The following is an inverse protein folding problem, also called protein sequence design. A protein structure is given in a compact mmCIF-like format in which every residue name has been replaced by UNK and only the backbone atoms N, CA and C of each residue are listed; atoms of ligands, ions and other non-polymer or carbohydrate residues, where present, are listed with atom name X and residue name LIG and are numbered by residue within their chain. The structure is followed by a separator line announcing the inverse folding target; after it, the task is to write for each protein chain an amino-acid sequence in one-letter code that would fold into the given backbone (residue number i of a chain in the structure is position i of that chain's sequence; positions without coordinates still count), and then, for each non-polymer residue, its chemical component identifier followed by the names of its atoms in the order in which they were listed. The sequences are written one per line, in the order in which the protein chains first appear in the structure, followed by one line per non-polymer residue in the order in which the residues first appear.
data_IF_185450093820
#
_entry.id   IF_185450093820
#
_cell.length_a   1.000
_cell.length_b   1.000
_cell.length_c   1.000
_cell.angle_alpha   90.00
_cell.angle_beta   90.00
_cell.angle_gamma   90.00
#
_symmetry.space_group_name_H-M   'P 1'
#
loop_
_entity.id
_entity.type
_entity.pdbx_description
1 polymer ?
#
# COMPACT_ATOMS: atom_id res chain seq x y z
N UNK A 1 -21.43 -7.37 55.41
CA UNK A 1 -23.05 -7.77 54.64
C UNK A 1 -22.21 -6.80 53.63
N UNK A 2 -22.74 -7.98 52.78
CA UNK A 2 -22.11 -8.12 51.52
C UNK A 2 -21.60 -7.01 50.25
N UNK A 3 -20.82 -6.81 49.76
CA UNK A 3 -20.21 -6.09 48.46
C UNK A 3 -20.51 -7.16 47.76
N UNK A 4 -21.59 -7.24 46.87
CA UNK A 4 -21.05 -7.84 45.24
C UNK A 4 -20.76 -7.18 44.18
N UNK A 5 -19.43 -7.16 44.06
CA UNK A 5 -18.71 -6.46 42.53
C UNK A 5 -18.86 -7.31 41.18
N UNK A 6 -19.92 -6.32 40.54
CA UNK A 6 -20.21 -6.69 38.84
C UNK A 6 -19.35 -6.68 38.27
N UNK A 7 -18.30 -7.43 37.56
CA UNK A 7 -17.26 -7.13 36.76
C UNK A 7 -18.36 -7.53 35.27
N UNK A 8 -18.01 -6.21 34.71
CA UNK A 8 -18.51 -5.70 33.41
C UNK A 8 -17.67 -6.53 32.43
N UNK A 9 -18.23 -8.03 32.18
CA UNK A 9 -17.17 -8.38 30.60
C UNK A 9 -17.23 -8.02 29.53
N UNK A 10 -16.22 -7.25 29.03
CA UNK A 10 -16.60 -6.45 27.76
C UNK A 10 -16.65 -7.64 26.71
N UNK A 11 -17.64 -7.97 26.09
CA UNK A 11 -17.66 -8.91 25.10
C UNK A 11 -16.54 -7.90 23.78
N UNK A 12 -15.87 -8.45 23.29
CA UNK A 12 -15.41 -7.74 21.88
C UNK A 12 -16.59 -7.41 20.65
N UNK A 13 -17.22 -6.47 20.10
CA UNK A 13 -18.02 -5.74 19.78
C UNK A 13 -17.90 -6.65 18.19
N UNK A 14 -19.08 -7.02 17.54
CA UNK A 14 -19.13 -7.55 16.24
C UNK A 14 -19.12 -6.50 15.48
N UNK A 15 -17.37 -6.08 14.66
CA UNK A 15 -17.54 -5.07 13.96
C UNK A 15 -18.37 -5.35 12.64
N UNK A 16 -19.38 -4.53 12.10
CA UNK A 16 -19.96 -4.23 10.61
C UNK A 16 -20.74 -5.58 10.09
N UNK A 17 -21.82 -5.29 10.61
CA UNK A 17 -22.98 -6.10 10.41
C UNK A 17 -24.09 -4.81 9.67
N UNK A 18 -23.94 -4.37 8.15
CA UNK A 18 -24.19 -3.18 7.58
C UNK A 18 -25.52 -4.00 7.43
N UNK A 19 -26.48 -4.32 7.79
CA UNK A 19 -28.09 -4.30 7.16
C UNK A 19 -28.85 -2.72 6.40
N UNK A 20 -28.39 -3.29 5.18
CA UNK A 20 -28.30 -1.86 4.03
C UNK A 20 -27.81 -2.01 2.44
N UNK A 21 -28.00 -4.32 2.28
CA UNK A 21 -27.73 -4.25 1.24
C UNK A 21 -28.64 -4.90 0.40
N UNK A 22 -29.07 -3.78 -0.62
CA UNK A 22 -30.03 -4.17 -1.83
C UNK A 22 -29.10 -5.61 -2.68
N UNK A 23 -29.86 -7.20 -1.94
CA UNK A 23 -29.66 -8.21 -2.96
C UNK A 23 -28.40 -8.24 -4.57
N UNK A 24 -27.73 -8.03 -4.40
CA UNK A 24 -26.67 -8.90 -5.81
C UNK A 24 -27.24 -9.99 -5.90
N UNK A 25 -27.73 -10.22 -7.20
CA UNK A 25 -28.44 -11.39 -7.78
C UNK A 25 -27.02 -12.17 -8.13
N UNK A 26 -27.35 -13.59 -7.35
CA UNK A 26 -26.38 -14.78 -7.76
C UNK A 26 -26.48 -14.82 -9.17
N UNK A 27 -25.68 -14.63 -10.21
CA UNK A 27 -25.67 -14.85 -11.60
C UNK A 27 -24.05 -15.36 -11.77
N UNK A 28 -23.35 -16.37 -11.16
CA UNK A 28 -22.33 -17.17 -12.27
C UNK A 28 -22.81 -18.17 -12.33
N UNK A 29 -23.24 -18.49 -13.42
CA UNK A 29 -23.34 -20.16 -13.26
C UNK A 29 -21.46 -20.63 -13.75
N UNK A 30 -21.03 -21.28 -12.73
CA UNK A 30 -19.91 -22.30 -12.29
C UNK A 30 -20.01 -23.51 -13.09
N UNK A 31 -19.23 -23.39 -14.42
CA UNK A 31 -19.29 -24.72 -15.12
C UNK A 31 -17.94 -25.37 -14.49
N UNK A 32 -18.05 -26.51 -13.82
CA UNK A 32 -17.22 -26.99 -13.83
C UNK A 32 -15.48 -26.94 -13.21
N UNK A 33 -14.97 -27.24 -12.50
CA UNK A 33 -13.25 -27.22 -11.91
C UNK A 33 -13.30 -26.16 -10.63
N UNK A 34 -12.80 -26.89 -9.65
CA UNK A 34 -12.10 -25.99 -8.81
C UNK A 34 -11.06 -24.72 -9.20
N UNK A 35 -11.91 -23.61 -9.03
CA UNK A 35 -11.11 -22.66 -9.37
C UNK A 35 -10.05 -22.58 -8.79
N UNK A 36 -8.82 -22.19 -9.95
CA UNK A 36 -7.22 -22.08 -9.38
C UNK A 36 -7.16 -21.08 -8.31
N UNK A 37 -7.74 -20.12 -8.25
CA UNK A 37 -7.72 -19.36 -7.18
C UNK A 37 -7.70 -19.63 -5.43
N UNK A 38 -8.65 -20.71 -5.49
CA UNK A 38 -8.78 -20.87 -4.04
C UNK A 38 -7.98 -21.43 -2.98
N UNK A 39 -6.79 -22.36 -4.19
CA UNK A 39 -5.16 -22.50 -3.84
C UNK A 39 -4.17 -21.42 -4.13
N UNK A 40 -4.54 -19.91 -5.02
CA UNK A 40 -3.54 -19.37 -4.80
C UNK A 40 -3.30 -18.63 -3.22
N UNK A 41 -2.18 -18.61 -2.89
CA UNK A 41 -1.22 -17.48 -1.69
C UNK A 41 -1.46 -16.37 -1.86
N UNK A 42 -1.83 -15.71 -0.91
CA UNK A 42 -1.49 -14.07 -0.99
C UNK A 42 -0.65 -13.50 0.34
N UNK A 43 0.97 -13.17 -0.32
CA UNK A 43 2.55 -12.59 0.79
C UNK A 43 1.24 -11.25 1.18
N UNK A 44 0.71 -10.71 2.27
CA UNK A 44 0.46 -9.63 3.11
C UNK A 44 1.51 -9.32 3.52
N UNK A 45 2.05 -7.95 3.22
CA UNK A 45 3.23 -7.12 3.64
C UNK A 45 2.62 -6.07 3.98
N UNK A 46 3.36 -5.61 5.54
CA UNK A 46 2.86 -4.40 6.61
C UNK A 46 4.10 -3.69 7.41
N UNK A 47 4.29 -2.55 6.91
CA UNK A 47 5.22 -2.12 7.83
C UNK A 47 4.02 -1.37 9.27
N UNK A 48 4.73 -1.43 10.49
CA UNK A 48 3.90 -0.91 11.00
C UNK A 48 5.39 -0.16 12.13
N UNK A 49 4.60 1.09 12.15
CA UNK A 49 5.52 2.01 13.42
C UNK A 49 4.72 2.88 14.53
N UNK A 50 4.54 1.91 15.73
CA UNK A 50 4.09 2.49 16.78
C UNK A 50 2.49 2.62 16.54
N UNK A 51 2.01 1.74 15.87
CA UNK A 51 0.54 1.69 14.98
C UNK A 51 -0.34 0.96 16.00
N UNK A 52 -1.18 2.01 16.76
CA UNK A 52 -2.37 1.03 17.66
C UNK A 52 -3.43 0.19 16.92
N UNK A 53 -3.44 0.76 15.63
CA UNK A 53 -4.29 0.21 14.66
C UNK A 53 -3.86 -1.60 14.12
N UNK A 54 -3.05 -1.70 14.28
CA UNK A 54 -2.38 -3.06 13.51
C UNK A 54 -3.02 -4.61 13.67
N UNK A 55 -3.26 -4.22 15.36
CA UNK A 55 -4.16 -5.68 15.85
C UNK A 55 -5.83 -5.81 15.39
N UNK A 56 -6.05 -4.05 14.96
CA UNK A 56 -7.67 -4.45 14.65
C UNK A 56 -7.29 -4.65 13.08
N UNK A 57 -6.44 -4.43 12.33
CA UNK A 57 -6.17 -4.07 10.99
C UNK A 57 -6.24 -5.59 10.34
N UNK A 58 -5.39 -6.57 11.09
CA UNK A 58 -5.03 -7.95 11.33
C UNK A 58 -6.30 -8.36 11.52
N UNK A 59 -7.15 -8.27 12.57
CA UNK A 59 -8.20 -9.13 13.19
C UNK A 59 -9.77 -8.69 11.73
N UNK A 60 -9.36 -7.62 10.98
CA UNK A 60 -10.57 -7.34 10.16
C UNK A 60 -10.25 -7.88 8.55
N UNK A 61 -8.93 -7.89 8.38
CA UNK A 61 -8.25 -8.76 7.70
C UNK A 61 -8.71 -10.43 6.96
N UNK A 62 -8.45 -11.02 8.33
CA UNK A 62 -8.76 -12.30 8.41
C UNK A 62 -10.35 -12.56 8.78
N UNK A 63 -10.92 -11.47 9.69
CA UNK A 63 -12.63 -12.17 9.52
C UNK A 63 -13.17 -11.71 7.92
N UNK A 64 -12.68 -10.62 7.35
CA UNK A 64 -13.32 -10.11 6.13
C UNK A 64 -13.13 -11.22 4.80
N UNK A 65 -11.82 -12.18 5.10
CA UNK A 65 -11.10 -13.00 4.17
C UNK A 65 -12.54 -14.14 3.86
N UNK A 66 -12.43 -14.27 2.67
CA UNK A 66 -13.12 -15.28 1.90
C UNK A 66 -12.67 -16.84 2.68
N UNK A 67 -11.28 -17.04 2.59
CA UNK A 67 -10.03 -17.88 2.46
C UNK A 67 -9.21 -17.66 3.20
N UNK A 68 -9.30 -17.84 4.31
CA UNK A 68 -8.33 -16.95 5.63
C UNK A 68 -6.53 -17.72 5.23
N UNK A 69 -6.89 -18.93 4.94
CA UNK A 69 -6.23 -19.77 5.39
C UNK A 69 -4.69 -19.80 3.97
N UNK A 70 -5.26 -18.79 3.35
CA UNK A 70 -4.37 -18.64 1.71
C UNK A 70 -3.42 -17.08 2.47
N UNK A 71 -4.02 -16.15 3.63
CA UNK A 71 -2.94 -15.05 3.75
C UNK A 71 -2.03 -16.01 4.46
N UNK A 72 -0.37 -15.10 4.19
CA UNK A 72 0.95 -15.26 4.36
C UNK A 72 1.06 -13.47 4.54
N UNK A 73 1.47 -13.59 6.33
CA UNK A 73 1.96 -11.97 6.89
C UNK A 73 3.12 -12.08 6.83
N UNK A 74 3.45 -11.08 6.45
CA UNK A 74 5.37 -10.47 6.58
C UNK A 74 5.02 -9.32 7.81
N UNK A 75 5.49 -9.06 8.58
CA UNK A 75 4.73 -7.91 9.43
C UNK A 75 6.46 -7.28 10.09
N UNK A 76 6.83 -6.28 9.64
CA UNK A 76 8.16 -5.49 10.31
C UNK A 76 7.43 -4.30 11.49
N UNK A 77 7.39 -5.15 12.73
CA UNK A 77 6.82 -4.01 14.00
C UNK A 77 7.29 -3.71 14.41
N UNK A 78 7.53 -1.93 14.51
CA UNK A 78 8.41 -1.36 15.15
C UNK A 78 7.75 -0.42 16.36
N UNK A 79 8.20 -0.60 17.58
CA UNK A 79 7.61 -0.50 19.00
C UNK A 79 8.28 0.15 19.32
N UNK A 80 8.01 1.06 20.71
CA UNK A 80 9.01 1.66 21.62
C UNK A 80 8.93 1.27 23.03
N UNK A 81 9.98 1.18 23.77
CA UNK A 81 9.21 0.06 25.18
C UNK A 81 8.58 0.69 26.44
N UNK A 82 7.92 1.94 25.94
CA UNK A 82 7.02 3.01 26.02
C UNK A 82 5.39 3.03 25.74
N UNK A 83 5.25 2.42 24.47
CA UNK A 83 4.32 1.67 23.80
C UNK A 83 3.47 0.97 24.49
N UNK A 84 2.38 0.96 24.49
CA UNK A 84 0.70 -0.03 25.20
C UNK A 84 1.75 -1.40 24.64
N UNK A 85 1.30 -2.24 25.78
CA UNK A 85 1.68 -3.77 25.54
C UNK A 85 0.42 -4.55 24.07
N UNK A 86 -0.79 -3.75 24.57
CA UNK A 86 -1.84 -3.74 23.37
C UNK A 86 -1.63 -3.57 21.77
N UNK A 87 -0.62 -2.79 21.49
CA UNK A 87 -0.25 -2.53 20.34
C UNK A 87 0.69 -3.99 19.85
N UNK A 88 1.52 -4.58 20.67
CA UNK A 88 2.28 -5.49 20.41
C UNK A 88 1.82 -6.90 20.01
N UNK A 89 2.13 -8.14 19.75
CA UNK A 89 2.17 -9.27 19.27
C UNK A 89 0.88 -10.31 20.17
N UNK A 90 0.96 -9.92 21.57
CA UNK A 90 -0.06 -10.35 22.18
C UNK A 90 -1.22 -10.61 22.13
N UNK A 91 -1.84 -8.85 21.10
CA UNK A 91 -3.55 -8.66 20.79
C UNK A 91 -3.34 -9.15 19.39
N UNK A 92 -2.79 -9.66 18.72
CA UNK A 92 -2.81 -10.27 17.45
C UNK A 92 -3.60 -11.52 17.23
N UNK A 93 -3.95 -11.85 16.00
CA UNK A 93 -5.23 -12.81 16.30
C UNK A 93 -4.12 -14.38 15.82
N UNK A 94 -4.86 -15.08 16.44
CA UNK A 94 -3.75 -16.39 16.14
C UNK A 94 -4.11 -17.15 14.66
N UNK A 95 -3.02 -17.00 14.00
CA UNK A 95 -2.65 -17.34 12.77
C UNK A 95 -1.58 -17.97 12.21
N UNK A 96 -1.77 -19.00 11.77
CA UNK A 96 -0.37 -20.21 11.36
C UNK A 96 0.62 -19.37 10.84
N UNK A 97 0.02 -18.43 9.77
CA UNK A 97 1.25 -17.97 8.89
C UNK A 97 1.50 -16.81 8.71
N UNK A 98 1.20 -15.51 10.27
CA UNK A 98 1.93 -14.25 10.71
C UNK A 98 3.47 -14.80 11.20
N UNK A 99 4.07 -14.23 10.14
CA UNK A 99 5.58 -13.84 10.24
C UNK A 99 6.00 -12.57 10.79
N UNK A 100 6.76 -12.20 11.90
CA UNK A 100 6.81 -10.67 12.80
C UNK A 100 8.32 -10.43 12.87
N UNK A 101 9.06 -9.50 12.03
CA UNK A 101 10.04 -8.64 12.63
C UNK A 101 9.85 -7.65 13.49
N UNK A 102 10.14 -8.41 15.32
CA UNK A 102 9.74 -7.00 16.07
C UNK A 102 11.60 -6.16 15.66
N UNK A 103 11.43 -5.02 15.94
CA UNK A 103 12.39 -4.18 16.22
C UNK A 103 12.07 -2.83 17.19
N UNK A 104 13.26 -2.33 17.90
CA UNK A 104 12.73 -0.99 18.39
C UNK A 104 12.65 -0.03 17.46
N UNK A 105 11.96 0.88 18.09
CA UNK A 105 11.70 2.20 17.15
C UNK A 105 12.93 2.88 17.09
N UNK A 106 13.35 2.78 18.07
CA UNK A 106 14.93 3.58 17.97
C UNK A 106 15.64 2.98 16.60
N UNK A 107 15.90 1.96 16.64
CA UNK A 107 16.67 1.31 15.46
C UNK A 107 15.95 1.48 13.70
N UNK A 108 14.73 2.52 13.80
CA UNK A 108 14.08 2.29 12.50
C UNK A 108 14.91 3.22 11.90
N UNK A 109 14.75 2.54 10.49
CA UNK A 109 14.86 3.63 9.03
C UNK A 109 14.15 4.32 8.43
N UNK A 110 12.73 4.02 8.58
CA UNK A 110 11.60 4.75 7.43
C UNK A 110 10.61 3.86 6.86
N UNK A 111 9.78 3.76 6.52
CA UNK A 111 8.76 2.87 5.92
C UNK A 111 9.26 1.88 4.57
N UNK A 112 10.11 2.46 3.59
CA UNK A 112 11.14 1.57 2.78
C UNK A 112 11.83 0.78 3.41
N UNK A 113 12.75 1.05 4.41
CA UNK A 113 13.48 0.28 5.13
C UNK A 113 12.53 -0.92 5.48
N UNK A 114 11.89 -0.48 6.73
CA UNK A 114 10.77 -1.59 7.13
C UNK A 114 10.15 -2.93 6.20
N UNK A 115 9.41 -2.07 5.14
CA UNK A 115 8.50 -2.70 4.02
C UNK A 115 9.79 -3.88 3.41
N UNK A 116 11.22 -3.71 3.41
CA UNK A 116 12.48 -4.32 2.68
C UNK A 116 12.57 -5.56 3.75
N UNK A 117 12.33 -5.47 5.27
CA UNK A 117 12.70 -6.25 6.45
C UNK A 117 11.29 -7.13 6.03
N UNK A 118 10.08 -6.58 6.44
CA UNK A 118 8.41 -8.05 5.90
C UNK A 118 8.78 -8.19 4.47
N UNK A 119 9.31 -7.75 3.53
CA UNK A 119 9.61 -8.68 2.57
C UNK A 119 10.52 -9.73 2.44
N UNK A 120 11.27 -9.95 3.67
CA UNK A 120 12.36 -11.06 3.79
C UNK A 120 11.29 -12.50 4.40
N UNK A 121 10.48 -12.32 4.88
CA UNK A 121 9.31 -13.45 5.02
C UNK A 121 8.69 -13.75 3.36
N UNK A 122 8.55 -13.20 2.49
CA UNK A 122 8.34 -13.95 0.99
C UNK A 122 8.67 -15.18 0.78
N UNK A 123 7.97 -16.51 0.39
CA UNK A 123 8.66 -17.71 0.08
C UNK A 123 7.89 -18.45 -1.05
N UNK A 124 7.76 -17.10 -2.14
CA UNK A 124 7.44 -17.53 -2.91
C UNK A 124 5.83 -17.63 -3.39
N UNK A 125 4.88 -16.89 -2.29
CA UNK A 125 3.78 -17.16 -2.81
C UNK A 125 3.01 -16.52 -4.16
N UNK A 126 2.17 -16.59 -4.76
CA UNK A 126 1.75 -16.87 -5.98
C UNK A 126 1.38 -14.99 -5.96
N UNK A 127 1.07 -14.42 -4.78
CA UNK A 127 0.76 -12.74 -5.17
C UNK A 127 1.22 -11.97 -3.70
N UNK A 128 1.87 -10.90 -3.89
CA UNK A 128 2.06 -9.65 -3.18
C UNK A 128 0.97 -8.82 -2.87
N UNK A 129 0.81 -8.59 -1.48
CA UNK A 129 -0.29 -7.64 -1.06
C UNK A 129 0.52 -6.86 -0.39
N UNK A 130 0.77 -5.33 -0.52
CA UNK A 130 1.16 -4.31 0.70
C UNK A 130 0.38 -3.98 0.64
N UNK A 131 0.32 -3.44 1.81
CA UNK A 131 -0.66 -2.22 2.27
C UNK A 131 -0.32 -1.42 4.19
N UNK A 132 -1.07 -0.69 4.23
CA UNK A 132 -0.17 0.40 5.72
C UNK A 132 -1.14 -1.11 6.83
N UNK A 133 -0.78 -0.45 7.95
CA UNK A 133 -1.30 -0.69 9.57
C UNK A 133 -2.15 -0.58 9.50
N UNK A 134 -2.98 0.53 8.80
CA UNK A 134 -4.58 0.91 9.76
C UNK A 134 -5.33 0.53 8.71
N UNK A 135 -5.71 -0.32 8.18
CA UNK A 135 -6.36 -0.56 7.25
C UNK A 135 -8.15 -1.05 7.43
N UNK A 136 -8.76 -1.05 6.49
CA UNK A 136 -9.83 -2.38 6.90
C UNK A 136 -10.62 -2.68 5.09
N UNK A 137 -10.84 -3.93 4.90
CA UNK A 137 -11.35 -4.31 3.93
C UNK A 137 -12.89 -4.83 4.09
N UNK A 138 -13.43 -5.42 2.78
CA UNK A 138 -14.60 -5.70 2.46
C UNK A 138 -14.69 -7.08 2.58
N UNK A 139 -15.90 -7.63 3.04
CA UNK A 139 -16.36 -8.63 2.82
C UNK A 139 -15.74 -9.54 1.65
N UNK A 140 -15.18 -10.88 1.76
CA UNK A 140 -14.52 -11.40 0.87
C UNK A 140 -13.24 -10.67 0.27
N UNK A 141 -12.84 -9.81 0.56
CA UNK A 141 -11.84 -8.78 -0.22
C UNK A 141 -10.63 -9.83 -1.18
N UNK A 142 -10.30 -11.05 -0.12
CA UNK A 142 -9.20 -11.52 -0.81
C UNK A 142 -9.43 -12.34 -2.18
N UNK A 143 -10.89 -12.92 -2.09
CA UNK A 143 -11.44 -13.26 -3.65
C UNK A 143 -12.02 -12.70 -4.58
N UNK A 144 -12.48 -11.09 -3.92
CA UNK A 144 -12.57 -9.87 -4.95
C UNK A 144 -11.42 -9.86 -5.41
N UNK A 145 -10.54 -9.45 -4.77
CA UNK A 145 -9.22 -9.14 -4.91
C UNK A 145 -8.50 -9.57 -6.10
N UNK A 146 -8.35 -10.87 -5.65
CA UNK A 146 -8.15 -11.84 -7.30
C UNK A 146 -8.75 -11.98 -8.67
N UNK A 147 -10.10 -11.31 -8.40
CA UNK A 147 -11.28 -11.27 -9.19
C UNK A 147 -10.64 -10.41 -10.48
N UNK A 148 -10.66 -8.92 -9.19
CA UNK A 148 -9.85 -8.11 -9.75
C UNK A 148 -8.99 -7.73 -10.69
N UNK A 149 -8.03 -8.72 -10.05
CA UNK A 149 -6.64 -8.76 -10.95
C UNK A 149 -6.77 -9.34 -12.47
N UNK A 150 -7.68 -10.73 -12.36
CA UNK A 150 -8.12 -11.23 -13.37
C UNK A 150 -8.44 -10.01 -14.47
N UNK A 151 -9.92 -9.73 -13.90
CA UNK A 151 -10.70 -8.72 -14.93
C UNK A 151 -9.86 -7.70 -15.65
N UNK A 152 -8.14 -7.42 -15.26
CA UNK A 152 -7.16 -6.72 -16.16
C UNK A 152 -6.62 -7.37 -17.36
N UNK A 153 -6.84 -8.87 -17.57
CA UNK A 153 -6.70 -9.73 -18.29
C UNK A 153 -5.11 -9.50 -19.19
N UNK A 154 -4.25 -9.35 -17.25
CA UNK A 154 -2.83 -9.47 -17.83
C UNK A 154 -1.94 -9.89 -16.51
N UNK A 155 -1.44 -11.05 -17.08
CA UNK A 155 -0.69 -11.70 -15.98
C UNK A 155 0.15 -10.70 -15.04
N UNK A 156 1.21 -9.45 -15.85
CA UNK A 156 1.86 -8.70 -14.96
C UNK A 156 1.29 -7.35 -14.52
N UNK A 157 -0.55 -7.56 -14.39
CA UNK A 157 -0.64 -6.45 -13.78
C UNK A 157 -0.99 -6.09 -12.24
N UNK A 158 -0.56 -4.71 -12.02
CA UNK A 158 -0.43 -4.56 -10.75
C UNK A 158 -1.38 -3.56 -10.27
N UNK A 159 -2.26 -4.15 -9.48
CA UNK A 159 -3.55 -2.84 -9.05
C UNK A 159 -2.90 -1.93 -7.88
N UNK A 160 -3.24 -0.86 -8.16
CA UNK A 160 -3.11 -0.10 -6.94
C UNK A 160 -3.56 1.17 -7.14
N UNK A 161 -4.64 1.92 -5.93
CA UNK A 161 -4.71 3.19 -5.88
C UNK A 161 -4.99 3.82 -4.51
N UNK A 162 -5.06 4.94 -4.15
CA UNK A 162 -5.07 5.46 -2.89
C UNK A 162 -6.66 5.51 -2.22
N UNK A 163 -6.50 4.21 -1.43
CA UNK A 163 -8.36 3.92 -0.84
C UNK A 163 -8.50 4.63 -0.07
N UNK A 164 -10.07 4.75 -0.62
CA UNK A 164 -10.76 5.38 0.20
C UNK A 164 -10.97 5.89 1.76
N UNK A 165 -11.11 6.43 2.77
CA UNK A 165 -10.80 6.51 3.89
C UNK A 165 -12.02 5.90 4.80
N UNK A 166 -11.70 5.60 6.01
CA UNK A 166 -12.56 5.16 6.90
C UNK A 166 -12.32 5.85 8.20
N UNK A 167 -13.61 5.99 9.03
CA UNK A 167 -14.15 6.38 10.44
C UNK A 167 -14.01 5.27 11.36
N UNK A 168 -12.87 5.14 12.50
CA UNK A 168 -13.09 4.25 13.35
C UNK A 168 -14.34 4.33 14.08
N UNK A 169 -14.66 2.78 14.31
CA UNK A 169 -13.74 1.59 14.13
C UNK A 169 -13.79 0.91 13.14
N UNK A 170 -14.97 1.25 11.83
CA UNK A 170 -15.09 0.70 10.57
C UNK A 170 -15.96 1.60 9.89
N UNK A 171 -16.33 2.72 10.08
CA UNK A 171 -17.41 3.24 9.03
C UNK A 171 -16.85 3.51 8.17
N UNK A 172 -17.23 2.65 6.76
CA UNK A 172 -16.20 2.93 5.12
C UNK A 172 -16.78 3.63 4.38
N UNK A 173 -16.44 4.71 3.40
CA UNK A 173 -16.60 5.45 2.39
C UNK A 173 -16.74 5.08 1.30
N UNK A 174 -17.90 4.77 1.35
CA UNK A 174 -18.57 4.19 -0.37
C UNK A 174 -18.88 4.60 -1.69
N UNK A 175 -18.92 5.65 -1.38
CA UNK A 175 -19.95 6.30 -2.38
C UNK A 175 -19.42 6.58 -3.49
N UNK A 176 -17.98 6.52 -3.50
CA UNK A 176 -16.99 6.96 -5.20
C UNK A 176 -15.97 6.03 -5.06
N UNK A 177 -15.47 5.53 -6.22
CA UNK A 177 -14.87 4.93 -6.83
C UNK A 177 -13.29 6.21 -6.99
N UNK A 178 -11.88 6.03 -6.35
CA UNK A 178 -11.18 6.54 -6.58
C UNK A 178 -9.89 6.47 -7.96
N UNK A 179 -9.73 7.05 -8.56
CA UNK A 179 -8.54 6.61 -9.27
C UNK A 179 -7.19 7.35 -9.09
N UNK A 180 -6.02 7.23 -9.19
CA UNK A 180 -4.48 8.40 -9.10
C UNK A 180 -4.31 9.27 -10.28
N UNK A 181 -4.08 9.96 -9.53
CA UNK A 181 -3.78 11.06 -10.76
C UNK A 181 -2.30 12.25 -10.56
N UNK A 182 -1.21 12.28 -11.26
CA UNK A 182 -0.24 14.02 -10.76
C UNK A 182 -0.77 14.71 -10.46
N UNK A 183 -0.10 15.78 -8.98
CA UNK A 183 -0.44 16.22 -8.27
C UNK A 183 0.66 17.65 -8.55
N UNK A 184 1.52 17.23 -8.66
CA UNK A 184 2.89 18.48 -8.45
C UNK A 184 4.07 17.84 -8.84
N UNK A 185 4.61 18.30 -8.93
CA UNK A 185 6.49 18.81 -8.52
C UNK A 185 6.46 19.07 -6.85
N UNK A 186 7.30 19.04 -5.93
CA UNK A 186 7.09 19.50 -4.83
C UNK A 186 8.55 20.15 -4.83
N UNK A 187 8.90 20.54 -3.54
CA UNK A 187 10.49 21.40 -3.51
C UNK A 187 11.49 20.84 -3.40
N UNK A 188 11.59 19.77 -3.47
CA UNK A 188 12.55 18.93 -4.10
C UNK A 188 12.90 18.40 -5.42
N UNK A 189 11.82 19.01 -6.20
CA UNK A 189 11.62 18.33 -7.40
C UNK A 189 11.04 16.40 -7.49
N UNK A 190 10.11 16.29 -6.23
CA UNK A 190 10.05 14.92 -6.58
C UNK A 190 8.38 15.01 -6.98
N UNK A 191 7.76 13.98 -7.43
CA UNK A 191 6.59 14.12 -7.99
C UNK A 191 5.39 13.29 -7.45
N UNK A 192 4.29 14.01 -6.79
CA UNK A 192 3.42 13.75 -5.87
C UNK A 192 2.27 13.86 -6.81
N UNK A 193 1.68 12.52 -6.16
CA UNK A 193 -0.08 11.56 -6.78
C UNK A 193 -0.98 12.33 -5.43
N UNK A 194 -2.50 12.03 -6.43
CA UNK A 194 -3.50 12.53 -5.17
C UNK A 194 -4.51 11.66 -6.15
N UNK A 195 -5.21 11.18 -4.79
CA UNK A 195 -6.49 10.50 -5.33
C UNK A 195 -7.75 11.34 -5.76
N UNK A 196 -8.11 11.17 -6.59
CA UNK A 196 -9.70 11.82 -7.20
C UNK A 196 -10.50 11.17 -7.11
N UNK A 197 -11.94 11.39 -6.51
CA UNK A 197 -13.45 10.69 -6.67
C UNK A 197 -13.79 11.00 -7.56
N UNK A 198 -13.45 10.23 -8.54
CA UNK A 198 -14.45 9.89 -10.08
C UNK A 198 -15.31 9.62 -10.14
N UNK A 199 -15.87 8.60 -10.10
CA UNK A 199 -16.61 7.48 -10.07
C UNK A 199 -17.78 7.40 -9.13
N UNK A 200 -19.11 7.66 -9.25
CA UNK A 200 -19.73 7.10 -8.09
C UNK A 200 -20.27 5.88 -8.42
N UNK A 201 -20.50 5.38 -7.28
CA UNK A 201 -20.92 3.81 -7.18
C UNK A 201 -22.44 3.57 -6.40
N UNK A 202 -23.35 2.66 -6.80
CA UNK A 202 -23.13 1.77 -8.25
C UNK A 202 -22.83 2.56 -9.44
N UNK A 203 -23.52 3.79 -9.69
CA UNK A 203 -24.13 4.58 -11.44
C UNK A 203 -22.89 4.14 -12.16
N UNK A 204 -22.22 4.62 -12.14
CA UNK A 204 -20.74 4.95 -12.55
C UNK A 204 -19.22 3.93 -12.89
N UNK A 205 -19.70 2.74 -11.68
CA UNK A 205 -18.45 1.84 -11.53
C UNK A 205 -18.63 1.22 -12.90
N UNK A 206 -17.02 1.68 -13.11
CA UNK A 206 -16.06 0.48 -14.16
C UNK A 206 -16.47 -1.03 -14.40
N UNK A 207 -16.83 -1.71 -15.31
CA UNK A 207 -16.48 -2.86 -15.95
C UNK A 207 -15.64 -3.63 -15.41
N UNK A 208 -14.26 -2.91 -15.67
CA UNK A 208 -13.01 -3.23 -15.59
C UNK A 208 -12.22 -2.67 -15.18
N UNK A 209 -10.80 -3.13 -14.37
CA UNK A 209 -10.03 -2.10 -13.83
C UNK A 209 -9.53 -1.26 -14.64
N UNK A 210 -9.15 0.20 -14.43
CA UNK A 210 -8.53 1.18 -15.24
C UNK A 210 -6.94 1.45 -15.20
N UNK A 211 -6.77 1.48 -16.55
CA UNK A 211 -5.02 1.85 -17.03
C UNK A 211 -4.72 3.20 -15.63
N UNK A 212 -3.81 2.42 -15.52
CA UNK A 212 -2.70 3.55 -14.25
C UNK A 212 -1.39 3.63 -14.50
N UNK A 213 -0.82 4.68 -14.40
CA UNK A 213 0.74 4.65 -14.19
C UNK A 213 1.47 5.09 -12.84
N UNK A 214 0.75 5.21 -11.88
CA UNK A 214 1.07 5.39 -10.69
C UNK A 214 0.82 4.12 -9.30
N UNK A 215 1.32 3.50 -8.18
CA UNK A 215 1.09 3.07 -7.24
C UNK A 215 1.26 3.95 -6.06
N UNK A 216 0.24 3.67 -4.95
CA UNK A 216 0.07 4.29 -4.04
C UNK A 216 1.13 3.15 -3.03
N UNK A 217 2.00 3.66 -1.83
CA UNK A 217 2.37 3.52 -0.88
C UNK A 217 1.84 2.15 -0.39
N UNK A 218 0.55 3.08 0.32
CA UNK A 218 -0.62 2.38 1.20
C UNK A 218 -1.56 1.15 0.97
N UNK A 219 -1.21 0.32 -1.01
CA UNK A 219 -2.19 -0.07 -1.40
C UNK A 219 -1.47 -0.92 -2.55
N UNK A 220 -0.98 -1.60 -2.59
CA UNK A 220 -0.30 -2.31 -3.90
C UNK A 220 -0.43 -3.51 -3.93
N UNK A 221 -1.10 -4.42 -5.29
CA UNK A 221 -1.25 -6.26 -5.39
C UNK A 221 -0.81 -6.49 -6.86
N UNK A 222 -0.34 -7.55 -6.67
CA UNK A 222 -0.09 -8.54 -8.12
C UNK A 222 0.72 -9.43 -7.81
N UNK A 223 1.36 -10.04 -8.95
CA UNK A 223 2.42 -11.31 -8.96
C UNK A 223 3.02 -11.44 -7.63
N UNK A 224 3.51 -12.34 -7.14
CA UNK A 224 4.52 -12.66 -6.01
C UNK A 224 5.77 -12.43 -6.22
N UNK A 225 6.51 -12.66 -7.57
CA UNK A 225 7.33 -12.29 -8.22
C UNK A 225 8.00 -10.65 -7.99
N UNK A 226 7.06 -9.63 -7.70
CA UNK A 226 7.46 -8.48 -7.76
C UNK A 226 8.26 -8.48 -6.98
N UNK A 227 8.11 -9.10 -5.67
CA UNK A 227 9.23 -8.85 -4.39
C UNK A 227 10.57 -9.17 -4.63
N UNK A 228 10.90 -10.36 -5.93
CA UNK A 228 12.34 -10.56 -6.39
C UNK A 228 12.71 -9.75 -7.33
N UNK A 229 12.05 -9.45 -8.25
CA UNK A 229 11.87 -8.59 -9.82
C UNK A 229 12.32 -7.22 -8.95
N UNK A 230 11.83 -6.25 -8.54
CA UNK A 230 11.77 -4.68 -7.73
C UNK A 230 11.14 -4.78 -6.62
N UNK A 231 12.18 -5.28 -5.68
CA UNK A 231 12.40 -5.21 -4.10
C UNK A 231 12.32 -3.77 -3.70
N UNK A 232 11.59 -3.54 -2.48
CA UNK A 232 11.87 -1.96 -1.76
C UNK A 232 13.59 -2.01 -1.52
N UNK A 233 13.93 -0.62 -1.82
CA UNK A 233 15.29 -0.16 -1.60
C UNK A 233 15.29 0.45 0.21
N UNK A 234 16.22 -0.42 1.14
CA UNK A 234 16.32 0.40 2.15
C UNK A 234 16.77 1.15 2.85
N UNK A 235 17.33 1.84 2.11
CA UNK A 235 17.96 3.09 2.08
C UNK A 235 16.85 4.53 1.09
N UNK A 236 16.24 3.98 0.94
CA UNK A 236 14.92 4.91 0.52
C UNK A 236 14.23 4.96 2.09
N UNK A 237 13.69 6.18 2.43
CA UNK A 237 13.10 7.15 3.97
C UNK A 237 11.51 6.86 3.78
N UNK A 238 11.14 7.83 2.92
CA UNK A 238 9.60 8.14 2.53
C UNK A 238 9.50 8.55 1.49
N UNK A 239 10.20 9.75 1.01
CA UNK A 239 9.74 10.47 -0.16
C UNK A 239 10.89 9.85 -1.42
N UNK A 240 9.47 10.04 -2.39
CA UNK A 240 9.86 9.00 -3.71
C UNK A 240 9.68 7.78 -3.59
N UNK A 241 9.23 6.98 -2.76
CA UNK A 241 8.86 5.62 -3.00
C UNK A 241 8.08 5.56 -3.78
N UNK A 242 6.73 6.37 -4.13
CA UNK A 242 5.45 5.76 -4.95
C UNK A 242 6.51 6.13 -6.20
N UNK A 243 7.16 7.15 -6.41
CA UNK A 243 7.25 7.80 -7.81
C UNK A 243 8.22 6.78 -8.66
N UNK A 244 9.50 6.29 -7.82
CA UNK A 244 10.45 5.36 -7.87
C UNK A 244 9.81 3.77 -8.48
N UNK A 245 8.98 3.51 -7.11
CA UNK A 245 8.07 1.89 -7.71
C UNK A 245 7.25 2.17 -8.83
N UNK A 246 6.76 3.32 -8.82
CA UNK A 246 5.70 3.16 -10.05
C UNK A 246 6.47 2.85 -11.33
N UNK A 247 7.66 3.70 -11.43
CA UNK A 247 8.77 3.65 -12.91
C UNK A 247 9.45 2.57 -12.75
N UNK A 248 9.95 1.69 -11.93
CA UNK A 248 10.59 0.83 -11.69
C UNK A 248 9.15 -0.56 -11.79
N UNK A 249 8.58 -0.85 -11.36
CA UNK A 249 7.48 -2.07 -11.54
C UNK A 249 7.31 -1.55 -13.49
N UNK A 250 7.23 -0.44 -14.06
CA UNK A 250 6.42 -0.51 -15.21
C UNK A 250 7.73 -0.53 -16.01
N UNK A 251 9.06 -0.44 -15.99
CA UNK A 251 10.32 -0.62 -16.79
C UNK A 251 10.71 -2.32 -16.46
N UNK A 252 10.75 -2.86 -15.75
CA UNK A 252 10.19 -4.46 -15.20
C UNK A 252 9.09 -4.99 -16.23
N UNK A 253 8.18 -4.21 -16.27
CA UNK A 253 7.23 -4.98 -18.06
C UNK A 253 6.16 -5.28 -17.21
N UNK A 254 5.43 -4.73 -15.61
CA UNK A 254 4.54 -4.57 -14.80
C UNK A 254 3.66 -3.60 -15.10
N UNK A 255 2.36 -3.83 -15.63
CA UNK A 255 1.32 -2.54 -15.66
C UNK A 255 0.21 -1.98 -14.71
N UNK A 256 0.12 -0.92 -14.02
CA UNK A 256 -0.30 -0.66 -13.42
C UNK A 256 -1.80 -0.41 -13.76
N UNK A 257 -2.90 -0.63 -12.70
CA UNK A 257 -3.91 -0.45 -13.38
C UNK A 257 -4.82 0.11 -11.14
N UNK A 258 -5.65 0.94 -11.55
CA UNK A 258 -6.54 1.48 -10.57
C UNK A 258 -8.02 0.37 -10.67
N UNK A 259 -7.75 -0.53 -8.95
CA UNK A 259 -9.05 -1.36 -9.09
C UNK A 259 -10.80 -0.59 -9.47
N UNK A 260 -11.81 -0.87 -10.24
CA UNK A 260 -12.69 -0.74 -10.40
C UNK A 260 -13.59 -1.09 -9.58
N UNK A 261 -13.39 -1.54 -8.25
CA UNK A 261 -14.31 -1.88 -7.09
C UNK A 261 -13.40 -1.39 -5.77
N UNK A 262 -14.22 -1.09 -4.54
CA UNK A 262 -13.31 -0.70 -3.56
C UNK A 262 -13.19 -2.15 -2.83
N UNK A 263 -12.31 -2.24 -2.31
CA UNK A 263 -11.67 -3.14 -1.81
C UNK A 263 -11.38 -3.14 -0.33
N UNK A 264 -9.94 -2.24 0.11
CA UNK A 264 -9.61 -1.82 1.10
C UNK A 264 -9.54 -0.23 1.48
N UNK A 265 -9.49 0.31 2.47
CA UNK A 265 -9.84 1.56 2.72
C UNK A 265 -8.48 1.52 4.08
N UNK A 266 -8.70 3.16 4.60
CA UNK A 266 -7.51 3.53 4.68
C UNK A 266 -7.69 4.25 5.58
N UNK A 267 -7.35 4.24 7.54
CA UNK A 267 -7.24 5.67 8.53
C UNK A 267 -6.15 6.44 8.11
N UNK A 268 -6.45 7.64 7.34
CA UNK A 268 -6.08 8.83 7.44
C UNK A 268 -6.17 9.56 8.17
N UNK A 269 -4.95 10.18 8.68
CA UNK A 269 -4.98 10.82 10.21
C UNK A 269 -5.81 12.21 9.73
N UNK A 270 -6.24 12.59 10.32
CA UNK A 270 -6.77 14.36 10.10
C UNK A 270 -5.98 15.31 10.83
N UNK A 271 -5.30 16.25 10.06
CA UNK A 271 -4.46 17.13 10.29
C UNK A 271 -5.06 17.88 11.19
N UNK A 272 -4.56 17.74 12.62
CA UNK A 272 -4.88 18.47 13.29
C UNK A 272 -6.30 18.06 14.50
N UNK A 273 -6.72 16.87 14.66
CA UNK A 273 -7.81 16.40 15.56
C UNK A 273 -7.26 15.94 16.69
N UNK A 274 -7.76 16.43 17.39
CA UNK A 274 -7.40 15.99 19.17
C UNK A 274 -7.66 14.42 19.10
N UNK A 275 -6.87 13.93 19.50
CA UNK A 275 -6.90 12.70 19.67
C UNK A 275 -6.04 11.21 18.93
N UNK A 276 -5.37 12.02 17.59
CA UNK A 276 -4.17 11.26 16.87
C UNK A 276 -3.32 10.92 17.78
N UNK A 277 -3.00 10.11 18.67
CA UNK A 277 -1.76 9.66 19.68
C UNK A 277 -0.92 8.93 18.73
N UNK A 278 -0.82 8.86 17.44
CA UNK A 278 -0.01 7.82 16.64
C UNK A 278 0.97 8.73 16.27
N UNK A 279 2.95 7.89 17.15
CA UNK A 279 3.96 8.65 16.17
C UNK A 279 4.36 8.82 14.62
N UNK A 280 4.72 9.46 14.52
CA UNK A 280 5.15 9.28 13.00
C UNK A 280 6.67 9.19 12.85
N UNK A 281 7.79 8.76 12.37
CA UNK A 281 8.64 8.45 12.38
C UNK A 281 9.80 9.72 12.57
N UNK A 282 9.56 10.77 12.07
CA UNK A 282 9.91 11.84 11.21
C UNK A 282 10.06 12.75 12.48
N UNK A 283 8.63 12.69 14.09
CA UNK A 283 8.55 13.30 14.87
C UNK A 283 9.39 12.68 16.00
N UNK A 284 9.73 11.15 16.06
CA UNK A 284 11.01 10.72 17.27
C UNK A 284 12.19 10.53 16.77
N UNK A 285 12.14 10.42 15.10
CA UNK A 285 13.90 10.50 14.54
C UNK A 285 14.37 12.16 14.35
N UNK A 286 15.54 12.72 15.22
CA UNK A 286 15.66 13.70 15.03
C UNK A 286 16.46 14.06 13.91
N UNK A 287 17.36 13.17 13.39
CA UNK A 287 18.25 12.72 12.04
C UNK A 287 17.55 12.28 11.09
N UNK A 288 16.15 12.16 11.02
CA UNK A 288 15.01 12.02 9.69
C UNK A 288 15.48 12.60 8.52
N UNK A 289 15.74 13.59 8.72
CA UNK A 289 16.62 14.53 7.13
C UNK A 289 17.41 13.97 6.78
N UNK A 290 18.34 13.29 7.55
CA UNK A 290 19.95 12.62 6.69
C UNK A 290 19.45 11.64 5.66
N UNK A 291 18.12 10.58 6.35
CA UNK A 291 18.04 9.79 5.63
C UNK A 291 16.84 9.95 4.85
N UNK A 292 16.17 11.14 4.46
CA UNK A 292 15.41 11.76 3.65
C UNK A 292 16.29 12.51 2.63
N UNK A 293 17.22 12.97 2.96
CA UNK A 293 18.32 13.65 1.80
C UNK A 293 18.68 12.47 0.96
N UNK A 294 19.24 11.46 1.53
CA UNK A 294 19.84 9.98 0.64
C UNK A 294 18.69 9.88 -0.03
N UNK A 295 17.87 9.49 0.31
CA UNK A 295 16.60 9.09 -0.43
C UNK A 295 16.00 10.01 -1.30
N UNK A 296 15.78 11.27 -1.66
CA UNK A 296 16.05 12.38 -2.60
C UNK A 296 17.09 11.97 -3.77
N UNK A 297 18.23 11.84 -3.03
CA UNK A 297 19.65 11.83 -4.08
C UNK A 297 19.35 10.11 -4.83
N UNK A 298 19.38 9.27 -4.14
CA UNK A 298 18.55 8.09 -4.44
C UNK A 298 17.64 8.05 -6.08
N UNK A 299 16.30 8.56 -5.40
CA UNK A 299 15.10 9.27 -6.37
C UNK A 299 15.47 9.90 -7.79
N UNK A 300 16.20 11.05 -7.41
CA UNK A 300 16.73 11.97 -8.43
C UNK A 300 17.78 10.99 -9.42
N UNK A 301 18.52 10.03 -8.84
CA UNK A 301 19.37 9.46 -9.85
C UNK A 301 18.54 8.23 -10.24
N UNK A 302 17.88 7.88 -9.96
CA UNK A 302 17.12 6.66 -10.54
C UNK A 302 16.01 7.21 -11.74
N UNK A 303 15.77 8.42 -11.33
CA UNK A 303 14.88 9.40 -12.26
C UNK A 303 15.31 10.13 -13.37
N UNK A 304 16.88 10.29 -13.43
CA UNK A 304 17.59 10.95 -14.42
C UNK A 304 17.56 12.38 -13.79
N UNK A 305 16.80 12.87 -13.34
CA UNK A 305 16.66 14.21 -12.72
C UNK A 305 17.77 14.87 -11.69
N UNK A 306 18.86 13.97 -11.67
CA UNK A 306 19.75 14.39 -10.90
C UNK A 306 20.27 15.84 -10.71
N UNK A 307 20.82 16.03 -12.16
CA UNK A 307 21.25 16.94 -12.54
C UNK A 307 20.60 18.93 -12.46
N UNK A 308 19.16 18.59 -12.29
CA UNK A 308 18.24 19.97 -11.41
C UNK A 308 17.88 19.62 -10.60
N UNK A 309 18.06 19.02 -9.80
CA UNK A 309 17.89 18.79 -8.02
C UNK A 309 18.36 19.81 -7.17
N UNK A 310 17.63 20.00 -5.90
CA UNK A 310 17.94 21.33 -5.29
C UNK A 310 19.82 20.68 -4.55
N UNK A 311 19.91 22.19 -5.11
CA UNK A 311 21.53 22.01 -5.13
C UNK A 311 21.90 21.81 -3.40
N UNK A 312 21.43 22.39 -2.59
CA UNK A 312 21.63 21.70 -0.90
C UNK A 312 21.51 20.46 -0.83
N UNK A 313 21.13 19.15 -1.38
CA UNK A 313 20.95 17.82 -1.65
C UNK A 313 22.69 17.10 -1.28
N UNK A 314 23.54 18.23 -2.07
CA UNK A 314 24.81 17.98 -2.36
C UNK A 314 25.06 16.41 -2.26
N UNK A 315 24.76 15.46 -3.43
CA UNK A 315 25.13 14.20 -3.15
C UNK A 315 26.27 13.64 -3.48
N UNK A 316 26.32 12.78 -2.93
CA UNK A 316 28.01 12.04 -2.81
C UNK A 316 27.94 10.75 -3.24
N UNK A 317 28.80 10.27 -3.98
CA UNK A 317 29.01 8.47 -4.21
C UNK A 317 28.61 7.53 -2.96
N UNK A 318 28.42 7.57 -2.10
CA UNK A 318 27.74 6.94 -0.61
C UNK A 318 26.07 6.56 -0.86
N UNK A 319 25.52 8.09 -1.45
CA UNK A 319 23.97 8.20 -1.13
C UNK A 319 23.44 7.18 -2.49
N UNK A 320 24.44 6.31 -2.97
CA UNK A 320 23.99 5.41 -4.69
C UNK A 320 24.61 4.42 -4.42
N UNK A 321 25.08 4.14 -3.33
CA UNK A 321 25.84 2.57 -3.13
C UNK A 321 24.40 1.81 -3.30
N UNK A 322 25.23 0.35 -3.39
CA UNK A 322 24.18 -0.49 -4.30
C UNK A 322 22.82 0.02 -4.98
N UNK A 323 22.39 0.90 -5.72
CA UNK A 323 21.24 1.19 -6.32
C UNK A 323 20.90 0.68 -7.37
N UNK A 324 21.57 0.25 -7.79
CA UNK A 324 22.13 -0.99 -9.24
C UNK A 324 21.34 -2.34 -8.57
N UNK A 325 21.27 -2.34 -7.33
CA UNK A 325 20.31 -3.97 -7.22
C UNK A 325 18.67 -3.14 -7.12
N UNK A 326 18.36 -1.86 -6.94
CA UNK A 326 16.87 -1.29 -6.80
C UNK A 326 16.73 -0.48 -7.94
N UNK A 327 17.44 -0.54 -9.08
CA UNK A 327 17.78 -0.10 -10.71
C UNK A 327 16.15 0.14 -11.19
N UNK A 328 15.88 0.83 -12.57
CA UNK A 328 15.19 0.15 -13.05
C UNK A 328 15.07 -0.98 -13.91
N UNK A 329 14.32 -1.14 -14.62
CA UNK A 329 13.82 -2.87 -15.14
C UNK A 329 14.79 -2.34 -16.77
N UNK A 330 14.80 -3.27 -17.38
CA UNK A 330 15.12 -3.37 -18.89
C UNK A 330 14.48 -3.46 -19.95
N UNK A 331 13.22 -3.90 -19.66
CA UNK A 331 11.80 -4.36 -20.27
C UNK A 331 11.56 -3.01 -21.73
N UNK A 332 11.57 -2.02 -20.89
CA UNK A 332 11.07 -0.60 -20.91
C UNK A 332 11.79 0.49 -20.49
N UNK A 333 11.97 1.35 -21.47
CA UNK A 333 12.30 2.70 -20.92
C UNK A 333 11.99 3.46 -20.31
N UNK A 334 12.74 4.56 -19.09
CA UNK A 334 11.80 5.51 -18.52
C UNK A 334 11.12 6.27 -19.12
N UNK A 335 11.69 7.21 -20.58
CA UNK A 335 11.61 8.25 -21.08
C UNK A 335 9.78 7.64 -22.27
N UNK A 336 9.55 5.91 -21.98
CA UNK A 336 8.67 5.69 -22.67
C UNK A 336 7.43 5.53 -21.33
N UNK A 337 7.92 5.30 -20.39
CA UNK A 337 7.11 5.45 -18.75
C UNK A 337 6.73 7.01 -18.59
N UNK A 338 7.87 8.10 -18.76
CA UNK A 338 7.36 9.15 -18.81
C UNK A 338 6.52 10.02 -19.85
N UNK A 339 6.39 9.31 -20.74
CA UNK A 339 5.77 9.65 -22.04
C UNK A 339 3.98 9.18 -21.96
N UNK A 340 4.07 7.68 -20.62
CA UNK A 340 2.84 6.83 -20.87
C UNK A 340 2.02 7.16 -19.61
N UNK A 341 2.73 8.14 -18.75
CA UNK A 341 2.47 8.44 -17.58
C UNK A 341 1.67 10.21 -17.81
N UNK A 342 2.03 10.73 -18.76
CA UNK A 342 2.13 12.30 -19.52
C UNK A 342 2.63 12.96 -18.76
N UNK A 343 3.93 13.08 -18.09
CA UNK A 343 4.89 13.51 -17.48
C UNK A 343 6.91 13.58 -17.54
N UNK A 344 7.37 14.56 -16.96
CA UNK A 344 8.67 14.95 -17.64
C UNK A 344 9.22 15.00 -16.36
N UNK A 345 10.09 14.17 -15.91
CA UNK A 345 11.05 14.19 -14.44
C UNK A 345 11.82 15.47 -14.87
N UNK A 346 12.99 15.43 -15.72
CA UNK A 346 13.80 16.69 -16.24
C UNK A 346 12.89 18.03 -16.50
N UNK A 347 11.94 18.06 -16.71
CA UNK A 347 11.33 19.39 -17.25
C UNK A 347 10.39 19.74 -16.28
N UNK A 348 9.93 18.92 -15.11
CA UNK A 348 9.23 18.90 -14.62
C UNK A 348 7.82 19.17 -14.61
N UNK A 349 7.16 18.65 -15.35
CA UNK A 349 5.57 18.65 -16.27
C UNK A 349 4.84 17.61 -16.45
N UNK A 350 3.82 18.24 -16.11
CA UNK A 350 2.47 17.08 -15.72
C UNK A 350 1.24 17.44 -17.14
N UNK A 351 1.02 16.79 -17.62
CA UNK A 351 0.34 16.85 -19.19
C UNK A 351 -0.98 17.20 -18.55
N UNK A 352 -2.20 16.76 -18.92
CA UNK A 352 -3.74 17.49 -18.67
C UNK A 352 -4.34 16.39 -18.55
N UNK A 353 -3.76 15.23 -18.84
CA UNK A 353 -4.25 13.20 -18.82
C UNK A 353 -3.62 13.26 -17.68
N UNK A 354 -2.40 13.34 -17.64
CA UNK A 354 -1.44 12.71 -16.18
C UNK A 354 -2.38 13.34 -14.62
N UNK A 355 -2.68 14.97 -14.77
CA UNK A 355 -3.65 15.32 -13.76
C UNK A 355 -4.65 15.30 -13.51
N UNK A 356 -5.37 14.33 -14.50
CA UNK A 356 -6.91 14.06 -14.45
C UNK A 356 -6.67 12.36 -14.11
N UNK A 357 -5.66 11.77 -13.89
CA UNK A 357 -5.45 10.23 -13.73
C UNK A 357 -5.86 9.48 -15.36
N UNK A 358 -5.78 9.93 -16.30
CA UNK A 358 -6.56 9.43 -17.30
C UNK A 358 -5.10 9.05 -18.46
N UNK A 359 -4.96 7.32 -18.18
CA UNK A 359 -3.54 6.93 -18.99
C UNK A 359 -4.19 5.64 -20.09
N UNK A 360 -3.47 5.91 -21.10
CA UNK A 360 -3.71 4.86 -22.25
C UNK A 360 -3.56 3.15 -22.08
N UNK A 361 -4.78 2.68 -22.83
CA UNK A 361 -4.48 1.02 -22.79
C UNK A 361 -3.05 0.90 -22.31
N UNK A 362 -2.45 -0.22 -21.57
CA UNK A 362 -0.62 -0.70 -21.74
C UNK A 362 -1.03 -1.44 -22.89
#
# INVERSE_FOLDING_TARGET
MGNSGGGLSLRPGRCCTGEGSRRWSDRADFAHGVSPLVTSTIFVQIAAYRDPDLAATLNNLLEQAAYPERLKFGICLQLDASDPLSWGEQSFPDHAHLQIKDVAAADSRGACWARSQAQGFYNGEDFLMQIDSHMRAVRHWDDLLLQTWRDCNDREAVLSVYPNGFQQPCQLQTSTLPVMAAKAFDDYGILKFQGISRYRIPEQQPEKPLPNAFVAGGFLFGPGQIVEDVPYDPELYFYGEEVSMSARLWTHGYNIYCPNRLLVFHLYKSSGGDGDTSATHWSDHQDWFQLNRRSLVRVHKLLGSLSIAPTNLNPNPKDIESLEHYGLGTRRHLSDYERMAGISFQSQTINQNASAGRFPAN
#
